data_IF_132983334622
#
_entry.id   IF_132983334622
#
_cell.length_a   1.000
_cell.length_b   1.000
_cell.length_c   1.000
_cell.angle_alpha   90.00
_cell.angle_beta   90.00
_cell.angle_gamma   90.00
#
_symmetry.space_group_name_H-M   'P 1'
#
loop_
_entity.id
_entity.type
_entity.pdbx_description
1 polymer ?
#
# COMPACT_ATOMS: atom_id res chain seq x y z
N UNK A 1 -60.41 -13.82 33.47
CA UNK A 1 -60.25 -13.54 32.36
C UNK A 1 -58.29 -12.81 32.67
N UNK A 2 -57.53 -12.53 33.48
CA UNK A 2 -56.59 -12.28 33.49
C UNK A 2 -55.63 -12.92 33.16
N UNK A 3 -55.46 -14.01 33.55
CA UNK A 3 -54.67 -15.35 32.81
C UNK A 3 -53.81 -15.33 31.49
N UNK A 4 -54.50 -15.31 30.59
CA UNK A 4 -54.90 -15.36 29.51
C UNK A 4 -53.64 -13.62 28.52
N UNK A 5 -53.89 -12.81 29.20
CA UNK A 5 -53.12 -11.57 28.68
C UNK A 5 -51.68 -11.68 29.48
N UNK A 6 -51.64 -11.92 30.28
CA UNK A 6 -49.96 -12.31 30.59
C UNK A 6 -49.65 -13.57 29.80
N UNK A 7 -50.03 -14.57 29.90
CA UNK A 7 -49.36 -15.78 28.49
C UNK A 7 -49.44 -14.86 26.86
N UNK A 8 -50.40 -14.33 27.08
CA UNK A 8 -49.65 -13.29 25.42
C UNK A 8 -48.37 -12.61 25.21
N UNK A 9 -48.42 -11.72 26.41
CA UNK A 9 -47.13 -10.63 26.56
C UNK A 9 -46.16 -11.31 26.43
N UNK A 10 -46.19 -12.93 27.81
CA UNK A 10 -44.95 -13.38 27.59
C UNK A 10 -44.04 -14.12 26.29
N UNK A 11 -45.45 -14.60 25.68
CA UNK A 11 -45.01 -14.86 24.15
C UNK A 11 -44.29 -14.09 22.83
N UNK A 12 -44.98 -12.90 23.22
CA UNK A 12 -44.55 -11.98 22.09
C UNK A 12 -42.96 -11.39 22.63
N UNK A 13 -43.12 -11.26 23.92
CA UNK A 13 -41.30 -11.16 24.58
C UNK A 13 -40.48 -12.11 23.63
N UNK A 14 -40.68 -13.45 24.67
CA UNK A 14 -39.94 -14.70 23.88
C UNK A 14 -39.75 -14.05 22.51
N UNK A 15 -40.50 -14.16 21.61
CA UNK A 15 -40.90 -14.06 20.17
C UNK A 15 -39.50 -12.46 20.21
N UNK A 16 -39.79 -11.53 20.29
CA UNK A 16 -38.96 -10.57 20.05
C UNK A 16 -37.74 -10.98 20.26
N UNK A 17 -37.65 -11.31 21.33
CA UNK A 17 -36.26 -11.66 21.70
C UNK A 17 -35.42 -12.58 20.89
N UNK A 18 -36.42 -13.67 20.56
CA UNK A 18 -35.44 -14.05 19.52
C UNK A 18 -35.11 -14.39 18.42
N UNK A 19 -36.14 -13.06 18.19
CA UNK A 19 -36.23 -11.95 16.53
C UNK A 19 -34.49 -11.09 16.86
N UNK A 20 -34.47 -10.25 18.03
CA UNK A 20 -33.55 -9.58 18.21
C UNK A 20 -31.82 -10.10 18.44
N UNK A 21 -32.24 -11.33 18.62
CA UNK A 21 -31.06 -12.34 18.62
C UNK A 21 -30.26 -12.84 17.58
N UNK A 22 -31.21 -13.04 16.70
CA UNK A 22 -30.97 -13.57 15.23
C UNK A 22 -30.11 -12.18 14.46
N UNK A 23 -31.29 -11.12 14.88
CA UNK A 23 -30.58 -9.83 14.05
C UNK A 23 -29.45 -9.24 14.46
N UNK A 24 -28.93 -9.58 15.95
CA UNK A 24 -27.56 -9.30 16.00
C UNK A 24 -26.62 -10.29 15.68
N UNK A 25 -27.11 -11.70 15.49
CA UNK A 25 -25.96 -12.51 15.58
C UNK A 25 -25.72 -12.32 13.83
N UNK A 26 -27.00 -11.63 12.99
CA UNK A 26 -26.81 -11.26 11.29
C UNK A 26 -25.90 -10.12 11.31
N UNK A 27 -25.92 -9.40 12.29
CA UNK A 27 -24.87 -7.87 11.85
C UNK A 27 -23.67 -8.08 12.73
N UNK A 28 -23.42 -9.01 13.83
CA UNK A 28 -21.80 -9.76 13.95
C UNK A 28 -21.19 -10.06 12.86
N UNK A 29 -22.46 -11.15 12.23
CA UNK A 29 -21.35 -11.77 10.91
C UNK A 29 -20.82 -10.86 9.88
N UNK A 30 -21.90 -9.91 9.58
CA UNK A 30 -21.93 -9.12 8.42
C UNK A 30 -20.56 -8.26 8.60
N UNK A 31 -20.44 -7.86 9.92
CA UNK A 31 -19.76 -6.48 10.38
C UNK A 31 -18.00 -7.39 10.32
N UNK A 32 -18.31 -8.66 11.00
CA UNK A 32 -16.51 -9.56 11.12
C UNK A 32 -16.04 -9.97 9.38
N UNK A 33 -17.03 -10.06 8.59
CA UNK A 33 -16.95 -10.27 7.01
C UNK A 33 -16.11 -9.06 6.16
N UNK A 34 -16.93 -7.77 6.57
CA UNK A 34 -16.34 -6.72 6.30
C UNK A 34 -15.18 -6.29 6.76
N UNK A 35 -14.98 -6.67 8.07
CA UNK A 35 -13.97 -6.04 8.51
C UNK A 35 -12.72 -6.89 8.13
N UNK A 36 -12.89 -8.17 7.52
CA UNK A 36 -11.94 -9.35 6.84
C UNK A 36 -11.69 -9.17 5.86
N UNK A 37 -12.71 -8.60 5.09
CA UNK A 37 -12.45 -7.97 3.50
C UNK A 37 -11.77 -6.94 3.06
N UNK A 38 -12.06 -5.78 4.23
CA UNK A 38 -11.65 -4.54 4.38
C UNK A 38 -9.83 -5.10 4.03
N UNK A 39 -9.17 -4.99 5.12
CA UNK A 39 -7.94 -5.70 5.01
C UNK A 39 -7.60 -6.42 3.91
N UNK A 40 -8.23 -7.38 3.26
CA UNK A 40 -7.85 -7.82 1.99
C UNK A 40 -7.64 -6.70 1.24
N UNK A 41 -8.75 -6.22 1.16
CA UNK A 41 -8.71 -5.25 -0.23
C UNK A 41 -7.95 -4.08 -0.22
N UNK A 42 -7.37 -3.36 1.26
CA UNK A 42 -6.01 -2.98 1.75
C UNK A 42 -4.96 -3.35 1.23
N UNK A 43 -4.82 -4.57 1.45
CA UNK A 43 -3.04 -5.28 1.13
C UNK A 43 -3.15 -5.62 -0.37
N UNK A 44 -4.38 -5.90 -1.04
CA UNK A 44 -4.33 -5.80 -2.53
C UNK A 44 -4.21 -4.76 -3.39
N UNK A 45 -4.49 -3.52 -2.78
CA UNK A 45 -4.32 -2.25 -3.28
C UNK A 45 -2.70 -1.63 -3.12
N UNK A 46 -2.54 -1.87 -1.94
CA UNK A 46 -0.57 -1.75 -1.70
C UNK A 46 0.23 -2.45 -2.40
N UNK A 47 -0.54 -3.58 -2.95
CA UNK A 47 0.12 -4.86 -4.07
C UNK A 47 0.40 -4.08 -5.23
N UNK A 48 -1.01 -3.71 -5.55
CA UNK A 48 -1.40 -3.33 -6.81
C UNK A 48 -0.60 -1.85 -6.88
N UNK A 49 0.03 -1.10 -6.23
CA UNK A 49 0.41 0.21 -5.55
C UNK A 49 2.01 -0.01 -6.32
N UNK A 50 2.43 -0.84 -5.49
CA UNK A 50 3.70 -1.21 -5.65
C UNK A 50 4.31 -1.81 -7.37
N UNK A 51 3.13 -2.93 -7.74
CA UNK A 51 3.48 -3.58 -9.19
C UNK A 51 3.42 -2.10 -10.21
N UNK A 52 2.80 -0.99 -9.74
CA UNK A 52 2.80 0.25 -10.58
C UNK A 52 4.21 0.72 -10.36
N UNK A 53 4.41 0.89 -9.05
CA UNK A 53 5.45 1.84 -9.19
C UNK A 53 7.06 0.93 -9.18
N UNK A 54 7.04 -0.34 -9.73
CA UNK A 54 8.11 -1.23 -10.01
C UNK A 54 7.78 -1.12 -11.63
N UNK A 55 6.86 -1.45 -12.32
CA UNK A 55 6.51 -1.49 -13.58
C UNK A 55 6.79 0.04 -14.01
N UNK A 56 6.80 0.69 -13.72
CA UNK A 56 7.26 2.44 -14.03
C UNK A 56 8.98 2.52 -13.77
N UNK A 57 9.41 2.15 -12.85
CA UNK A 57 11.05 1.78 -12.34
C UNK A 57 11.81 1.84 -13.65
N UNK A 58 10.89 0.45 -13.41
CA UNK A 58 10.98 -0.83 -14.90
C UNK A 58 11.37 -0.49 -16.55
N UNK A 59 10.05 0.62 -16.86
CA UNK A 59 10.04 1.21 -18.01
C UNK A 59 11.30 2.08 -17.99
N UNK A 60 11.63 3.31 -16.49
CA UNK A 60 12.84 3.76 -16.70
C UNK A 60 13.95 3.88 -17.15
N UNK A 61 13.86 1.92 -16.43
CA UNK A 61 15.17 2.08 -16.61
C UNK A 61 15.68 1.36 -17.77
N UNK A 62 14.35 0.57 -18.89
CA UNK A 62 14.36 0.20 -19.91
C UNK A 62 14.94 1.03 -21.14
N UNK A 63 14.48 2.17 -20.71
CA UNK A 63 14.70 3.60 -21.74
C UNK A 63 16.25 3.79 -22.05
N UNK A 64 16.52 4.33 -23.31
CA UNK A 64 17.85 5.03 -23.65
C UNK A 64 18.37 5.89 -22.57
N UNK A 65 19.74 6.31 -22.41
CA UNK A 65 20.70 7.14 -21.79
C UNK A 65 19.67 8.39 -22.04
N UNK A 66 19.46 9.27 -21.32
CA UNK A 66 18.52 10.67 -21.03
C UNK A 66 17.01 10.23 -20.93
N UNK A 67 16.57 9.19 -21.34
CA UNK A 67 14.89 8.75 -21.24
C UNK A 67 15.00 9.78 -19.26
N UNK A 68 13.62 10.48 -19.64
CA UNK A 68 13.04 11.16 -18.60
C UNK A 68 11.67 10.91 -18.33
N UNK A 69 11.21 10.73 -17.57
CA UNK A 69 9.66 10.25 -17.30
C UNK A 69 9.18 10.54 -15.75
N UNK A 70 8.31 11.35 -15.41
CA UNK A 70 7.29 11.99 -14.79
C UNK A 70 5.97 11.02 -14.60
N UNK A 71 5.96 10.39 -13.30
CA UNK A 71 4.63 9.79 -12.52
C UNK A 71 4.33 10.33 -11.51
N UNK A 72 2.81 10.33 -11.16
CA UNK A 72 2.48 10.65 -10.25
C UNK A 72 2.34 9.44 -9.56
N UNK A 73 2.81 9.96 -8.00
CA UNK A 73 2.15 8.69 -6.59
C UNK A 73 1.82 9.71 -5.46
N UNK A 74 1.21 9.10 -5.38
CA UNK A 74 0.56 9.89 -3.91
C UNK A 74 1.13 9.73 -2.51
N UNK A 75 1.50 10.76 -1.91
CA UNK A 75 2.65 10.79 -0.57
C UNK A 75 2.03 9.45 0.22
N UNK A 76 0.62 8.98 0.05
CA UNK A 76 0.09 8.15 1.43
C UNK A 76 -0.59 7.12 0.50
N UNK A 77 -0.42 5.90 0.58
CA UNK A 77 -1.43 4.57 0.28
C UNK A 77 -2.56 4.72 1.26
N UNK A 78 -3.68 5.16 0.92
CA UNK A 78 -4.54 4.63 1.87
C UNK A 78 -4.59 5.60 3.11
N UNK A 79 -4.34 6.99 3.13
CA UNK A 79 -3.75 7.58 4.25
C UNK A 79 -3.23 7.67 4.89
N UNK A 80 -2.04 6.44 4.75
CA UNK A 80 -0.75 6.35 5.69
C UNK A 80 0.30 6.34 5.00
N UNK A 81 1.41 6.60 5.37
CA UNK A 81 3.02 6.80 4.19
C UNK A 81 3.27 5.58 4.18
N UNK A 82 4.31 5.45 3.09
CA UNK A 82 4.71 4.23 2.78
C UNK A 82 6.31 4.41 2.43
N UNK A 83 7.10 3.60 2.93
CA UNK A 83 9.00 3.74 2.43
C UNK A 83 9.18 2.58 1.22
N UNK A 84 9.50 3.24 0.29
CA UNK A 84 10.60 2.59 -0.73
C UNK A 84 11.76 2.23 -0.62
N UNK A 85 12.38 0.74 -0.78
CA UNK A 85 13.56 0.82 -0.68
C UNK A 85 14.38 -0.24 -1.60
N UNK A 86 15.39 0.79 -2.09
CA UNK A 86 15.79 -0.19 -3.18
C UNK A 86 16.87 -0.92 -2.68
N UNK A 87 17.04 -2.48 -3.15
CA UNK A 87 18.37 -3.20 -3.34
C UNK A 87 18.61 -3.56 -4.44
N UNK A 88 20.08 -3.23 -4.37
CA UNK A 88 20.90 -3.47 -5.72
C UNK A 88 20.97 -4.97 -6.11
N UNK A 89 20.85 -5.40 -7.19
CA UNK A 89 21.40 -6.61 -7.22
C UNK A 89 22.91 -7.14 -6.70
N UNK A 90 22.90 -8.08 -5.79
CA UNK A 90 23.95 -8.51 -5.17
C UNK A 90 24.82 -8.99 -6.24
N UNK A 91 25.82 -9.41 -5.92
CA UNK A 91 27.43 -9.98 -6.85
C UNK A 91 27.07 -11.17 -7.16
N UNK A 92 26.15 -11.26 -8.23
CA UNK A 92 25.92 -13.18 -8.90
C UNK A 92 24.30 -13.27 -8.95
N UNK A 93 24.10 -11.97 -8.60
CA UNK A 93 22.05 -12.02 -8.95
C UNK A 93 21.71 -11.43 -10.19
N UNK A 94 21.13 -11.22 -11.16
CA UNK A 94 20.24 -10.69 -12.37
C UNK A 94 19.74 -9.54 -11.65
N UNK A 95 19.10 -9.56 -10.58
CA UNK A 95 17.77 -9.14 -10.50
C UNK A 95 18.06 -7.86 -8.95
N UNK A 96 17.54 -6.81 -9.10
CA UNK A 96 17.51 -5.88 -8.32
C UNK A 96 15.67 -5.88 -7.66
N UNK A 97 15.98 -5.33 -6.52
CA UNK A 97 14.95 -5.24 -5.76
C UNK A 97 14.07 -4.43 -5.42
N UNK A 98 13.25 -3.86 -5.54
CA UNK A 98 12.14 -2.82 -5.01
C UNK A 98 11.27 -3.52 -4.28
N UNK A 99 11.03 -2.38 -2.62
CA UNK A 99 10.55 -3.31 -1.64
C UNK A 99 9.65 -1.93 -1.24
N UNK A 100 8.33 -2.11 -1.44
CA UNK A 100 7.78 -1.23 -0.54
C UNK A 100 6.92 -1.32 0.48
N UNK A 101 7.26 -0.64 1.61
CA UNK A 101 6.50 -0.67 3.20
C UNK A 101 6.23 0.28 3.33
N UNK A 102 4.44 -0.62 3.73
CA UNK A 102 3.30 0.24 3.95
C UNK A 102 3.13 0.16 5.47
N UNK A 103 3.10 1.46 6.16
CA UNK A 103 3.39 1.46 7.80
C UNK A 103 2.84 1.35 8.47
N UNK A 104 1.29 1.14 7.90
CA UNK A 104 0.27 0.87 8.82
C UNK A 104 0.11 -0.22 9.12
N UNK A 105 0.73 -1.47 8.86
CA UNK A 105 0.72 -3.43 8.66
C UNK A 105 1.96 -3.70 8.44
N UNK A 106 3.10 -2.94 8.71
CA UNK A 106 4.36 -2.65 8.52
C UNK A 106 4.26 -4.20 7.09
N UNK A 107 3.54 -4.06 6.16
CA UNK A 107 3.98 -4.96 4.93
C UNK A 107 5.00 -4.29 4.25
N UNK A 108 5.83 -5.41 3.72
CA UNK A 108 6.94 -5.20 3.22
C UNK A 108 6.86 -6.57 1.79
N UNK A 109 6.04 -5.55 0.88
CA UNK A 109 6.79 -6.47 -0.61
C UNK A 109 7.65 -6.02 -1.68
N UNK A 110 7.91 -7.33 -1.74
CA UNK A 110 9.26 -7.27 -3.04
C UNK A 110 8.88 -7.64 -4.11
N UNK A 111 9.52 -6.25 -5.44
CA UNK A 111 9.25 -6.73 -6.29
C UNK A 111 10.40 -6.31 -7.45
N UNK A 112 10.69 -7.37 -8.27
CA UNK A 112 11.90 -7.25 -9.47
C UNK A 112 11.82 -6.06 -10.31
N UNK A 113 13.22 -5.07 -10.42
CA UNK A 113 13.13 -4.34 -11.02
C UNK A 113 14.60 -4.46 -11.72
N UNK A 114 15.08 -3.83 -13.15
CA UNK A 114 16.09 -3.82 -13.64
C UNK A 114 17.26 -3.57 -12.99
N UNK A 115 18.32 -3.97 -13.81
CA UNK A 115 19.67 -4.47 -13.00
C UNK A 115 20.03 -2.53 -13.11
N UNK A 116 20.06 -1.59 -12.06
CA UNK A 116 20.48 -0.18 -12.76
C UNK A 116 20.93 0.15 -11.17
N UNK A 117 22.15 1.33 -10.95
CA UNK A 117 22.07 1.72 -9.61
C UNK A 117 21.39 2.73 -9.57
N UNK A 118 20.70 3.16 -8.27
CA UNK A 118 20.10 3.97 -7.98
C UNK A 118 20.82 5.38 -7.19
N UNK A 119 20.23 6.43 -7.62
CA UNK A 119 20.35 7.84 -7.75
C UNK A 119 19.38 8.65 -7.10
N UNK A 120 19.14 9.20 -5.24
CA UNK A 120 18.15 10.37 -5.24
C UNK A 120 18.74 11.15 -5.99
N UNK A 121 17.85 12.00 -6.53
CA UNK A 121 17.57 13.08 -6.82
C UNK A 121 17.35 14.34 -5.66
N UNK A 122 16.62 15.39 -6.71
CA UNK A 122 16.37 17.07 -5.82
C UNK A 122 14.50 16.11 -4.81
N UNK A 123 14.86 16.65 -3.73
CA UNK A 123 14.09 16.27 -2.49
C UNK A 123 13.18 15.20 -2.54
N UNK A 124 14.14 13.75 -2.23
CA UNK A 124 13.79 12.74 -2.11
C UNK A 124 14.62 12.34 -0.39
N UNK A 125 14.27 12.24 0.49
CA UNK A 125 14.74 12.05 1.69
C UNK A 125 14.92 10.63 1.75
N UNK A 126 16.70 10.12 1.56
CA UNK A 126 17.11 8.97 1.80
C UNK A 126 17.10 8.90 3.21
N UNK A 127 16.99 7.68 3.50
CA UNK A 127 17.50 7.41 5.07
C UNK A 127 17.92 5.86 4.45
N UNK A 128 19.58 5.51 5.32
CA UNK A 128 20.35 4.67 4.67
C UNK A 128 20.50 4.13 6.32
N UNK A 129 19.71 2.91 7.02
CA UNK A 129 20.50 2.16 7.59
C UNK A 129 21.26 0.97 7.23
N UNK A 130 21.63 0.25 7.77
CA UNK A 130 23.07 -0.57 7.36
C UNK A 130 22.53 -1.54 6.54
N UNK A 131 21.32 -1.87 6.32
CA UNK A 131 20.51 -2.96 5.71
C UNK A 131 19.92 -2.27 4.25
N UNK A 132 20.39 -0.78 4.14
CA UNK A 132 19.87 -0.59 2.30
C UNK A 132 19.56 0.76 2.16
N UNK A 133 18.91 1.47 1.05
CA UNK A 133 18.64 2.91 0.94
C UNK A 133 17.21 2.94 0.97
N UNK A 134 16.75 3.33 1.77
CA UNK A 134 15.42 3.87 2.10
C UNK A 134 14.95 5.32 1.31
N UNK A 135 13.79 5.35 0.45
CA UNK A 135 13.46 6.91 0.00
C UNK A 135 12.21 7.07 0.61
N UNK A 136 11.95 7.76 1.15
CA UNK A 136 10.62 8.85 1.42
C UNK A 136 10.37 9.64 0.28
N UNK A 137 8.66 9.29 0.17
CA UNK A 137 7.92 10.52 -0.98
C UNK A 137 7.54 11.37 -0.10
N UNK A 138 7.70 12.44 -0.36
CA UNK A 138 7.61 13.38 0.47
C UNK A 138 7.18 15.17 -0.46
N UNK A 139 6.75 14.66 -1.73
CA UNK A 139 6.28 15.90 -2.44
C UNK A 139 4.91 15.86 -2.38
N UNK A 140 4.55 17.34 -2.49
CA UNK A 140 3.03 18.24 -2.08
C UNK A 140 2.56 17.34 -3.23
N UNK A 141 2.86 17.48 -4.58
CA UNK A 141 2.13 17.49 -5.57
C UNK A 141 2.38 15.47 -6.19
N UNK A 142 2.88 14.90 -5.22
CA UNK A 142 2.88 13.71 -5.91
C UNK A 142 3.54 13.19 -6.55
N UNK A 143 4.57 13.81 -7.04
CA UNK A 143 4.64 13.52 -8.70
C UNK A 143 6.46 13.32 -8.41
N UNK A 144 6.93 12.01 -9.07
CA UNK A 144 8.08 11.29 -9.16
C UNK A 144 8.60 11.61 -10.62
N UNK A 145 9.57 12.14 -10.70
CA UNK A 145 10.67 11.59 -11.97
C UNK A 145 11.76 10.64 -11.48
N UNK A 146 11.97 10.32 -12.93
CA UNK A 146 12.97 9.16 -13.01
C UNK A 146 13.45 9.08 -14.48
N UNK A 147 14.69 9.48 -14.26
CA UNK A 147 15.96 9.85 -15.23
C UNK A 147 17.05 9.23 -15.53
N UNK A 148 17.04 8.19 -16.21
CA UNK A 148 17.85 7.43 -16.95
C UNK A 148 19.07 7.95 -17.49
N UNK A 149 20.25 7.41 -16.81
CA UNK A 149 21.65 8.56 -17.78
C UNK A 149 22.11 7.14 -18.31
N UNK A 150 21.54 5.99 -18.82
CA UNK A 150 22.78 5.15 -18.84
C UNK A 150 22.87 3.79 -18.27
N UNK A 151 23.22 4.66 -17.01
CA UNK A 151 24.26 3.57 -15.99
C UNK A 151 23.37 4.05 -14.56
N UNK A 152 22.58 4.86 -14.31
CA UNK A 152 22.03 4.71 -12.82
C UNK A 152 20.70 5.45 -13.32
N UNK A 153 19.61 5.28 -12.38
CA UNK A 153 18.36 5.52 -12.22
C UNK A 153 18.11 7.04 -11.14
N UNK A 154 17.99 8.08 -11.42
CA UNK A 154 17.84 9.36 -10.37
C UNK A 154 15.80 9.06 -10.24
N UNK A 155 15.89 9.08 -9.03
CA UNK A 155 14.43 9.44 -8.58
C UNK A 155 14.71 11.03 -7.50
N UNK A 156 13.74 11.83 -8.88
CA UNK A 156 13.86 13.06 -8.12
C UNK A 156 12.11 13.67 -7.94
N UNK A 157 11.76 14.42 -6.60
CA UNK A 157 10.43 14.58 -6.67
C UNK A 157 10.09 16.10 -7.47
N UNK A 158 9.39 16.19 -8.08
CA UNK A 158 8.77 17.45 -8.56
C UNK A 158 7.90 18.29 -7.73
N UNK A 159 8.30 19.51 -7.67
CA UNK A 159 7.68 20.74 -6.51
C UNK A 159 8.21 21.20 -5.09
N UNK A 160 9.39 20.78 -5.27
CA UNK A 160 9.84 21.03 -3.34
C UNK A 160 9.87 22.33 -3.78
N UNK A 161 8.91 23.24 -3.22
CA UNK A 161 8.77 24.50 -2.15
C UNK A 161 7.71 24.26 -1.45
#
# INVERSE_FOLDING_TARGET
MSARKGQVATEFFIYSGVFLAVMLAAYFTIFFIQTAEISNKESLYVRWFGESFASHANTAMSGDAGFNYTMRFDKNILGKPYVVQFQPANAGSRNAFLYITWTSNNVTFPYAIGNMTLRKGSCVQEFSPASGRYYEINSILGMLNFYNDGENLTLSQVGCT
#
